data_IF_929691603892
#
_entry.id   IF_929691603892
#
_cell.length_a   1.000
_cell.length_b   1.000
_cell.length_c   1.000
_cell.angle_alpha   90.00
_cell.angle_beta   90.00
_cell.angle_gamma   90.00
#
_symmetry.space_group_name_H-M   'P 1'
#
loop_
_entity.id
_entity.type
_entity.pdbx_description
1 polymer ?
#
# COMPACT_ATOMS: atom_id res chain seq x y z
N UNK A 1 -1.86 6.66 -2.67
CA UNK A 1 -2.64 7.02 -3.84
C UNK A 1 -4.21 6.46 -3.36
N UNK A 2 -5.02 7.32 -3.45
CA UNK A 2 -6.45 7.23 -2.80
C UNK A 2 -6.88 6.83 -3.32
N UNK A 3 -7.98 6.55 -3.65
CA UNK A 3 -9.17 6.13 -4.70
C UNK A 3 -9.97 7.72 -4.44
N UNK A 4 -10.84 7.62 -5.50
CA UNK A 4 -11.99 8.67 -5.59
C UNK A 4 -13.34 7.88 -5.30
N UNK A 5 -14.13 8.83 -5.27
CA UNK A 5 -15.77 7.98 -4.74
C UNK A 5 -16.44 7.10 -6.29
N UNK A 6 -16.59 5.73 -6.20
CA UNK A 6 -17.13 5.33 -7.32
C UNK A 6 -15.70 4.39 -8.01
N UNK A 7 -14.41 4.57 -7.48
CA UNK A 7 -13.38 4.10 -7.74
C UNK A 7 -12.84 2.42 -7.49
N UNK A 8 -12.74 1.60 -8.26
CA UNK A 8 -11.59 0.91 -7.79
C UNK A 8 -10.49 0.72 -7.48
N UNK A 9 -10.12 -0.42 -6.86
CA UNK A 9 -8.22 -0.43 -6.61
C UNK A 9 -7.58 -0.80 -7.92
N UNK A 10 -8.38 -1.27 -8.67
CA UNK A 10 -7.84 -1.26 -10.59
C UNK A 10 -7.98 0.02 -10.96
N UNK A 11 -8.73 0.86 -10.47
CA UNK A 11 -9.07 2.17 -11.76
C UNK A 11 -7.85 2.79 -10.88
N UNK A 12 -7.31 2.78 -9.67
CA UNK A 12 -6.19 3.54 -9.07
C UNK A 12 -4.89 2.77 -9.46
N UNK A 13 -4.91 1.69 -9.55
CA UNK A 13 -3.53 0.88 -9.61
C UNK A 13 -3.40 0.10 -10.66
N UNK A 14 -2.78 -0.35 -11.46
CA UNK A 14 -2.98 -1.32 -12.69
C UNK A 14 -2.40 -2.74 -12.15
N UNK A 15 -1.24 -2.73 -11.26
CA UNK A 15 -0.58 -3.66 -10.90
C UNK A 15 -1.77 -4.61 -10.10
N UNK A 16 -2.63 -4.28 -9.38
CA UNK A 16 -4.00 -4.83 -9.17
C UNK A 16 -4.90 -5.49 -10.05
N UNK A 17 -4.80 -5.01 -11.61
CA UNK A 17 -5.35 -6.32 -12.37
C UNK A 17 -4.97 -7.58 -12.74
N UNK A 18 -3.24 -7.42 -12.74
CA UNK A 18 -2.61 -8.15 -12.67
C UNK A 18 -2.23 -9.45 -11.34
N UNK A 19 -2.60 -8.58 -10.38
CA UNK A 19 -3.09 -9.56 -9.35
C UNK A 19 -4.05 -10.29 -9.29
N UNK A 20 -5.32 -9.92 -9.34
CA UNK A 20 -6.59 -10.24 -9.81
C UNK A 20 -6.88 -11.41 -10.83
N UNK A 21 -5.55 -11.37 -11.87
CA UNK A 21 -5.60 -12.31 -12.92
C UNK A 21 -4.66 -13.84 -12.63
N UNK A 22 -4.16 -13.54 -11.04
CA UNK A 22 -3.45 -14.30 -10.64
C UNK A 22 -4.31 -14.94 -9.56
N UNK A 23 -5.38 -14.92 -9.13
CA UNK A 23 -6.41 -15.16 -8.46
C UNK A 23 -6.89 -16.86 -8.83
N UNK A 24 -6.70 -17.47 -7.34
CA UNK A 24 -6.26 -19.10 -7.36
C UNK A 24 -8.14 -19.09 -7.13
N UNK A 25 -8.75 -20.56 -7.22
CA UNK A 25 -9.93 -20.25 -7.34
C UNK A 25 -11.56 -19.74 -8.01
N UNK A 26 -10.69 -18.68 -8.33
CA UNK A 26 -11.45 -17.44 -9.33
C UNK A 26 -11.91 -16.00 -8.12
N UNK A 27 -11.15 -16.19 -6.73
CA UNK A 27 -11.92 -15.38 -5.48
C UNK A 27 -10.27 -15.20 -4.52
N UNK A 28 -9.61 -15.82 -4.76
CA UNK A 28 -8.30 -15.64 -3.65
C UNK A 28 -7.21 -15.02 -4.64
N UNK A 29 -6.56 -13.74 -4.25
CA UNK A 29 -5.22 -13.13 -4.86
C UNK A 29 -4.17 -13.50 -3.82
N UNK A 30 -3.22 -14.88 -4.29
CA UNK A 30 -2.08 -15.06 -3.24
C UNK A 30 -1.23 -14.02 -3.45
N UNK A 31 -0.40 -14.32 -1.88
CA UNK A 31 0.88 -13.12 -1.55
C UNK A 31 1.80 -12.77 -2.74
N UNK A 32 1.92 -11.67 -2.87
CA UNK A 32 3.02 -11.55 -3.63
C UNK A 32 4.33 -12.22 -3.27
N UNK A 33 5.04 -12.62 -4.45
CA UNK A 33 5.94 -13.74 -4.81
C UNK A 33 7.34 -12.62 -3.91
N UNK A 34 8.22 -13.09 -3.18
CA UNK A 34 9.63 -12.25 -2.75
C UNK A 34 10.22 -12.25 -3.55
N UNK A 35 11.22 -11.23 -4.25
CA UNK A 35 11.98 -10.73 -4.88
C UNK A 35 13.39 -10.59 -4.55
N UNK A 36 14.61 -10.65 -5.00
CA UNK A 36 15.64 -9.99 -4.68
C UNK A 36 15.76 -9.01 -3.90
N UNK A 37 16.70 -8.60 -2.93
CA UNK A 37 17.36 -7.13 -2.59
C UNK A 37 17.34 -6.66 -3.72
N UNK A 38 17.15 -4.83 -3.46
CA UNK A 38 16.52 -4.52 -2.31
C UNK A 38 15.14 -4.43 -2.31
N UNK A 39 13.82 -5.12 -3.45
CA UNK A 39 12.98 -5.02 -3.37
C UNK A 39 11.96 -6.11 -2.04
N UNK A 40 12.69 -7.51 -2.32
CA UNK A 40 12.25 -8.04 -1.17
C UNK A 40 11.46 -8.57 -1.21
N UNK A 41 10.59 -8.63 -0.09
CA UNK A 41 8.72 -8.60 -0.04
C UNK A 41 8.43 -7.69 0.81
N UNK A 42 7.84 -6.97 0.46
CA UNK A 42 6.80 -5.18 0.16
C UNK A 42 8.06 -4.34 0.83
N UNK A 43 9.63 -4.33 0.26
CA UNK A 43 10.63 -3.72 0.99
C UNK A 43 11.55 -4.39 2.16
N UNK A 44 10.99 -5.59 2.54
CA UNK A 44 11.68 -6.16 3.86
C UNK A 44 12.43 -7.21 3.40
N UNK A 45 13.70 -6.99 3.73
CA UNK A 45 14.87 -7.55 3.03
C UNK A 45 15.61 -8.59 3.98
N UNK A 46 15.38 -8.22 5.30
CA UNK A 46 16.37 -8.97 6.49
C UNK A 46 15.28 -10.16 6.74
N UNK A 47 16.33 -11.41 7.13
CA UNK A 47 15.90 -13.11 7.28
C UNK A 47 14.71 -13.21 8.40
N UNK A 48 14.73 -12.32 9.32
CA UNK A 48 13.83 -12.18 10.52
C UNK A 48 12.50 -11.56 10.22
N UNK A 49 12.30 -10.49 9.82
CA UNK A 49 11.21 -10.14 9.07
C UNK A 49 10.52 -10.32 7.96
N UNK A 50 10.98 -11.27 6.93
CA UNK A 50 10.76 -12.27 5.48
C UNK A 50 10.19 -13.50 6.89
N UNK A 51 10.78 -13.99 7.77
CA UNK A 51 10.32 -15.09 7.76
C UNK A 51 8.69 -14.81 8.52
N UNK A 52 8.80 -13.60 9.04
CA UNK A 52 7.68 -13.06 10.10
C UNK A 52 6.26 -13.14 9.11
N UNK A 53 6.90 -12.08 7.76
CA UNK A 53 5.85 -11.74 7.17
C UNK A 53 5.56 -13.22 6.73
N UNK A 54 6.40 -14.05 6.02
CA UNK A 54 5.78 -15.66 5.88
C UNK A 54 4.70 -16.02 6.45
N UNK A 55 4.92 -15.52 7.83
CA UNK A 55 3.86 -16.48 8.59
C UNK A 55 2.72 -16.04 8.84
N UNK A 56 2.34 -14.78 8.50
CA UNK A 56 1.12 -13.72 8.66
C UNK A 56 0.38 -13.99 7.26
N UNK A 57 1.14 -13.68 5.99
CA UNK A 57 0.39 -13.62 4.95
C UNK A 57 -0.54 -14.64 4.41
N UNK A 58 -1.35 -13.97 4.27
CA UNK A 58 -2.93 -14.95 3.46
C UNK A 58 -3.34 -13.90 2.00
N UNK A 59 -4.31 -14.84 1.72
CA UNK A 59 -5.01 -14.89 0.43
C UNK A 59 -5.78 -13.45 0.43
N UNK A 60 -5.44 -12.52 -0.42
CA UNK A 60 -6.45 -11.55 -0.21
C UNK A 60 -7.93 -12.10 -0.99
N UNK A 61 -8.93 -11.19 -0.73
CA UNK A 61 -10.15 -11.54 -1.67
C UNK A 61 -10.10 -10.87 -2.56
N UNK A 62 -10.75 -11.25 -3.77
CA UNK A 62 -11.05 -10.46 -5.68
C UNK A 62 -11.69 -9.26 -5.21
N UNK A 63 -12.84 -9.77 -4.51
CA UNK A 63 -13.64 -8.49 -4.23
C UNK A 63 -13.38 -7.12 -3.83
N UNK A 64 -12.52 -7.44 -2.92
CA UNK A 64 -11.95 -6.10 -2.12
C UNK A 64 -11.40 -5.06 -3.24
N UNK A 65 -10.81 -5.67 -4.20
CA UNK A 65 -10.31 -5.00 -5.13
C UNK A 65 -10.59 -4.61 -5.90
N UNK A 66 -12.18 -5.12 -6.46
CA UNK A 66 -12.79 -4.56 -7.41
C UNK A 66 -14.39 -3.86 -6.92
N UNK A 67 -14.43 -3.49 -5.92
CA UNK A 67 -15.49 -3.36 -5.69
C UNK A 67 -15.10 -1.69 -5.10
N UNK A 68 -16.14 -0.50 -6.36
CA UNK A 68 -15.92 0.66 -5.81
C UNK A 68 -16.41 1.14 -4.45
N UNK A 69 -15.21 1.91 -3.96
CA UNK A 69 -15.29 2.05 -2.80
C UNK A 69 -16.55 3.74 -3.14
N UNK A 70 -17.02 3.83 -1.49
CA UNK A 70 -18.35 4.78 -1.63
C UNK A 70 -17.71 6.09 -0.44
N UNK A 71 -17.55 7.23 -1.14
CA UNK A 71 -16.95 8.45 -0.71
C UNK A 71 -17.83 9.37 -0.83
N UNK A 72 -19.04 9.26 -0.75
CA UNK A 72 -20.10 10.44 -1.06
C UNK A 72 -20.12 11.50 0.19
N UNK A 73 -20.18 10.99 1.48
CA UNK A 73 -20.29 11.68 2.48
C UNK A 73 -18.94 13.14 2.44
N UNK A 74 -19.55 14.13 2.14
CA UNK A 74 -19.30 15.65 2.12
C UNK A 74 -18.29 15.55 3.73
N UNK A 75 -18.68 14.80 4.74
CA UNK A 75 -17.85 15.40 6.30
C UNK A 75 -16.55 14.41 6.15
N UNK A 76 -16.40 13.92 4.82
CA UNK A 76 -15.27 12.95 4.87
C UNK A 76 -13.90 13.72 4.38
N UNK A 77 -14.33 14.79 3.41
CA UNK A 77 -14.04 15.71 3.12
C UNK A 77 -13.18 16.72 4.13
N UNK A 78 -13.68 16.85 5.23
CA UNK A 78 -12.92 17.46 6.14
C UNK A 78 -11.86 17.16 6.89
N UNK A 79 -12.13 15.57 6.90
CA UNK A 79 -10.79 15.20 7.87
C UNK A 79 -9.79 15.62 7.75
N UNK A 80 -9.04 16.28 8.56
CA UNK A 80 -7.50 16.36 8.28
C UNK A 80 -6.37 15.27 7.50
N UNK A 81 -5.83 14.95 6.89
CA UNK A 81 -4.76 13.69 6.24
C UNK A 81 -3.89 14.19 6.58
N UNK A 82 -2.96 13.24 6.29
CA UNK A 82 -1.28 13.02 6.04
C UNK A 82 -0.94 12.09 5.45
N UNK A 83 0.12 12.33 4.79
CA UNK A 83 0.48 11.12 3.89
C UNK A 83 2.01 10.83 4.00
N UNK A 84 2.38 9.39 4.15
CA UNK A 84 3.78 9.09 4.63
C UNK A 84 3.97 8.12 3.09
N UNK A 85 5.14 8.92 2.83
CA UNK A 85 5.58 8.43 1.57
C UNK A 85 7.04 7.09 1.50
N UNK A 86 6.90 6.00 1.73
CA UNK A 86 7.84 5.05 1.76
C UNK A 86 9.23 5.68 0.45
N UNK A 87 9.72 5.81 0.53
CA UNK A 87 10.72 6.28 -1.04
C UNK A 87 11.67 4.78 -1.28
N UNK A 88 11.72 4.00 -0.29
CA UNK A 88 12.36 2.58 -1.08
C UNK A 88 11.89 1.80 -1.79
N UNK A 89 12.53 1.04 -2.64
CA UNK A 89 11.39 -0.48 -3.08
C UNK A 89 10.67 0.41 -4.42
N UNK A 90 10.87 1.62 -5.07
CA UNK A 90 10.21 2.30 -5.54
C UNK A 90 9.17 1.52 -6.53
N UNK A 91 7.97 1.44 -6.75
CA UNK A 91 7.35 0.86 -7.33
C UNK A 91 7.79 0.93 -8.74
N UNK A 92 7.30 -0.49 -9.64
CA UNK A 92 8.64 -0.39 -11.18
C UNK A 92 7.74 0.77 -12.11
N UNK A 93 8.38 1.13 -12.92
CA UNK A 93 8.83 2.91 -13.78
C UNK A 93 7.36 2.98 -14.17
N UNK A 94 6.12 1.85 -14.40
CA UNK A 94 5.08 1.96 -14.79
C UNK A 94 4.03 2.65 -13.92
N UNK A 95 4.11 2.30 -12.59
CA UNK A 95 3.18 3.28 -11.33
C UNK A 95 3.53 4.47 -11.26
N UNK A 96 2.78 5.48 -11.76
CA UNK A 96 2.80 6.65 -11.33
C UNK A 96 1.67 7.03 -10.10
N UNK A 97 1.95 7.24 -9.61
CA UNK A 97 1.26 7.58 -7.71
C UNK A 97 0.67 8.84 -8.28
N UNK A 98 -0.83 9.48 -8.29
CA UNK A 98 -1.83 10.19 -8.48
C UNK A 98 -0.82 11.23 -7.31
N UNK A 99 -0.92 13.01 -8.04
CA UNK A 99 -0.37 13.61 -6.67
C UNK A 99 -1.30 13.92 -5.52
N UNK A 100 -0.65 14.22 -4.77
CA UNK A 100 -1.50 14.33 -3.23
C UNK A 100 -2.33 15.62 -3.28
N UNK A 101 -3.77 15.50 -2.78
CA UNK A 101 -4.49 16.51 -3.13
C UNK A 101 -4.04 18.01 -2.07
N UNK A 102 -4.12 19.29 -2.81
CA UNK A 102 -3.98 20.22 -2.46
C UNK A 102 -4.06 20.57 -0.82
N UNK A 103 -3.41 20.84 -0.44
CA UNK A 103 -3.53 21.45 1.13
C UNK A 103 -3.34 20.20 1.46
N UNK A 104 -3.37 19.17 1.56
CA UNK A 104 -2.76 17.87 2.71
C UNK A 104 -1.24 17.36 3.06
N UNK A 105 -1.14 17.34 4.16
CA UNK A 105 0.72 17.24 4.45
C UNK A 105 1.31 15.87 3.65
N UNK A 106 2.56 16.24 3.35
CA UNK A 106 2.94 14.61 3.18
C UNK A 106 4.69 14.72 4.10
N UNK A 107 4.58 13.47 4.55
CA UNK A 107 5.76 13.47 5.62
C UNK A 107 6.56 12.27 4.37
N UNK A 108 7.70 12.30 4.90
CA UNK A 108 8.46 11.04 3.53
C UNK A 108 9.28 10.10 4.89
N UNK A 109 9.80 8.98 4.44
CA UNK A 109 10.50 7.84 5.13
C UNK A 109 11.72 6.96 4.26
N UNK A 110 13.15 7.12 4.20
CA UNK A 110 13.32 6.08 3.61
C UNK A 110 13.26 4.99 3.45
N UNK A 111 12.05 4.75 3.28
CA UNK A 111 12.07 2.74 3.65
C UNK A 111 11.27 2.24 2.54
N UNK A 112 11.29 0.79 2.77
CA UNK A 112 10.52 0.21 1.68
C UNK A 112 8.51 -0.11 2.32
N UNK A 113 7.46 -0.45 1.38
CA UNK A 113 6.44 -0.34 1.79
C UNK A 113 6.02 -0.86 3.18
N UNK A 114 6.49 -2.01 4.09
CA UNK A 114 5.91 -2.32 5.03
C UNK A 114 7.62 -1.52 6.23
N UNK A 115 7.08 -0.01 6.35
CA UNK A 115 7.81 0.69 7.32
C UNK A 115 7.68 0.37 8.31
N UNK A 116 6.62 -0.20 9.14
CA UNK A 116 6.09 -0.49 10.39
C UNK A 116 7.24 -1.93 10.65
N UNK A 117 8.15 -2.61 9.88
CA UNK A 117 8.47 -4.07 10.42
C UNK A 117 9.98 -3.20 9.66
N UNK A 118 10.35 -2.36 9.01
CA UNK A 118 11.41 -1.70 8.42
C UNK A 118 12.53 -0.71 9.72
N UNK A 119 11.25 0.26 9.92
CA UNK A 119 11.55 1.12 10.40
C UNK A 119 10.30 1.94 11.80
N UNK A 120 10.20 0.57 12.20
CA UNK A 120 8.93 1.10 13.39
C UNK A 120 9.27 2.09 14.52
N UNK A 121 10.21 2.54 14.96
CA UNK A 121 10.32 3.91 15.62
C UNK A 121 10.48 4.84 14.71
N UNK A 122 11.03 5.15 13.60
CA UNK A 122 10.36 6.05 12.93
C UNK A 122 9.29 6.28 12.50
N UNK A 123 8.49 5.35 12.30
CA UNK A 123 6.82 5.66 11.94
C UNK A 123 6.16 5.97 12.76
N UNK A 124 6.62 5.65 14.25
CA UNK A 124 6.26 5.98 15.05
C UNK A 124 6.29 7.54 15.57
N UNK A 125 7.39 8.05 15.74
CA UNK A 125 7.96 9.20 15.38
C UNK A 125 7.02 10.05 15.09
N UNK A 126 6.38 9.45 13.69
CA UNK A 126 6.18 10.52 12.17
C UNK A 126 4.43 10.40 12.94
N UNK A 127 3.94 9.08 13.16
CA UNK A 127 2.46 9.43 13.32
C UNK A 127 2.15 10.16 14.52
N UNK A 128 2.74 9.72 16.25
CA UNK A 128 3.11 11.14 17.41
C UNK A 128 3.04 12.29 16.77
N UNK A 129 3.43 12.64 15.52
CA UNK A 129 3.75 14.18 15.26
C UNK A 129 2.19 14.38 14.57
N UNK A 130 1.67 13.97 13.61
CA UNK A 130 0.59 13.59 13.09
C UNK A 130 -0.81 13.88 13.40
N UNK A 131 -1.02 12.88 14.49
CA UNK A 131 -2.02 12.90 15.21
C UNK A 131 -2.44 14.09 16.04
#
# INVERSE_FOLDING_TARGET
MVPEDGETAVDVLLVTKQLIDLAVDGWRVPPMRERPPPFGLFGVTGPDGLAWLRSMLSDQPVRCLREPVLLDDPAARTIPRTHIHCLEGRPPADITRRPVPAGERVREQPTGHDCMIIMPVELTALLLETA
#
